data_IF_700252579745
#
_entry.id   IF_700252579745
#
_cell.length_a   1.000
_cell.length_b   1.000
_cell.length_c   1.000
_cell.angle_alpha   90.00
_cell.angle_beta   90.00
_cell.angle_gamma   90.00
#
_symmetry.space_group_name_H-M   'P 1'
#
loop_
_entity.id
_entity.type
_entity.pdbx_description
1 polymer ?
#
# COMPACT_ATOMS: atom_id res chain seq x y z
N UNK A 1 23.56 7.63 -5.94
CA UNK A 1 22.40 7.66 -5.55
C UNK A 1 22.23 9.70 -5.20
N UNK A 2 20.68 9.55 -5.98
CA UNK A 2 19.86 10.58 -6.71
C UNK A 2 19.25 11.55 -5.00
N UNK A 3 20.25 12.29 -4.13
CA UNK A 3 19.66 12.63 -3.08
C UNK A 3 18.26 13.72 -2.98
N UNK A 4 17.63 13.91 -3.80
CA UNK A 4 16.59 15.04 -4.42
C UNK A 4 15.44 14.06 -4.92
N UNK A 5 15.13 13.06 -4.57
CA UNK A 5 14.15 12.43 -5.15
C UNK A 5 13.63 11.69 -3.62
N UNK A 6 12.88 12.14 -2.65
CA UNK A 6 12.53 11.90 -1.40
C UNK A 6 11.24 11.19 -1.22
N UNK A 7 11.32 9.63 -0.99
CA UNK A 7 10.27 9.00 -0.75
C UNK A 7 9.16 10.23 -0.21
N UNK A 8 7.78 10.84 -0.72
CA UNK A 8 6.61 11.33 -0.37
C UNK A 8 5.83 10.11 0.10
N UNK A 9 5.61 10.19 1.20
CA UNK A 9 4.80 8.95 2.31
C UNK A 9 3.68 10.14 2.76
N UNK A 10 2.85 9.49 1.86
CA UNK A 10 1.12 10.38 2.39
C UNK A 10 0.19 9.18 2.19
N UNK A 11 -1.09 10.07 2.82
CA UNK A 11 -2.30 9.36 2.67
C UNK A 11 -3.28 9.63 2.91
N UNK A 12 -4.27 9.54 3.02
CA UNK A 12 -5.64 10.00 2.99
C UNK A 12 -6.35 8.50 3.59
N UNK A 13 -7.28 9.19 4.76
CA UNK A 13 -8.42 8.33 5.36
C UNK A 13 -9.47 8.44 5.46
N UNK A 14 -10.63 8.11 5.89
CA UNK A 14 -11.89 8.49 6.28
C UNK A 14 -12.46 7.59 7.57
N UNK A 15 -12.48 7.79 8.69
CA UNK A 15 -13.00 7.22 10.04
C UNK A 15 -14.03 7.30 10.29
N UNK A 16 -14.63 6.41 10.52
CA UNK A 16 -15.82 6.33 11.04
C UNK A 16 -16.62 5.73 12.35
N UNK A 17 -16.79 6.55 13.89
CA UNK A 17 -16.72 5.46 14.43
C UNK A 17 -18.30 5.09 14.86
N UNK A 18 -18.63 4.25 15.13
CA UNK A 18 -20.01 3.99 15.74
C UNK A 18 -20.49 4.18 16.88
N UNK A 19 -21.68 3.75 16.85
CA UNK A 19 -22.77 3.92 18.29
C UNK A 19 -21.81 3.32 19.82
N UNK A 20 -22.01 4.13 21.10
CA UNK A 20 -21.06 3.89 21.56
C UNK A 20 -19.80 4.40 21.46
N UNK A 21 -19.10 4.98 20.01
CA UNK A 21 -17.92 5.31 20.05
C UNK A 21 -16.59 4.43 20.44
N UNK A 22 -17.03 3.07 20.74
CA UNK A 22 -15.76 2.42 21.13
C UNK A 22 -15.48 1.25 19.80
N UNK A 23 -16.43 1.09 19.23
CA UNK A 23 -16.17 0.33 17.53
C UNK A 23 -16.09 1.69 16.62
N UNK A 24 -14.93 0.92 15.25
CA UNK A 24 -15.25 2.31 14.01
C UNK A 24 -14.43 0.75 13.11
N UNK A 25 -14.74 2.15 12.17
CA UNK A 25 -13.93 1.28 11.23
C UNK A 25 -13.35 2.57 10.06
N UNK A 26 -12.41 2.16 9.29
CA UNK A 26 -11.52 2.92 8.95
C UNK A 26 -11.40 2.52 7.06
N UNK A 27 -11.45 3.08 6.32
CA UNK A 27 -10.74 2.90 4.62
C UNK A 27 -9.40 4.10 5.00
N UNK A 28 -7.97 3.45 4.37
CA UNK A 28 -6.91 4.37 4.56
C UNK A 28 -6.69 3.64 3.15
N UNK A 29 -5.97 4.84 2.24
CA UNK A 29 -4.76 4.89 1.49
C UNK A 29 -3.76 5.40 1.73
N UNK A 30 -2.74 4.41 2.09
CA UNK A 30 -1.06 4.72 2.12
C UNK A 30 -0.20 4.73 1.10
N UNK A 31 0.35 5.66 1.04
CA UNK A 31 1.54 5.81 -0.25
C UNK A 31 3.05 5.45 0.52
N UNK A 32 3.82 4.74 0.38
CA UNK A 32 5.14 4.42 0.76
C UNK A 32 5.37 3.94 -0.13
N UNK A 33 6.58 4.57 -0.54
CA UNK A 33 7.57 4.62 -1.41
C UNK A 33 8.61 3.57 -0.90
N UNK A 34 8.57 1.91 -0.88
CA UNK A 34 9.79 1.31 -0.76
C UNK A 34 11.02 1.26 -1.83
N UNK A 35 11.76 2.10 -1.96
CA UNK A 35 13.13 1.60 -2.51
C UNK A 35 13.77 0.25 -2.31
N UNK A 36 13.63 -0.84 -3.15
CA UNK A 36 14.65 -1.66 -3.57
C UNK A 36 16.07 -1.10 -3.28
N UNK A 37 16.70 -1.57 -2.38
CA UNK A 37 17.78 -1.58 -2.02
C UNK A 37 18.51 -2.84 -3.45
N UNK A 38 18.96 -2.46 -4.05
CA UNK A 38 19.31 -3.70 -5.00
C UNK A 38 20.54 -4.60 -4.75
N UNK A 39 21.03 -4.36 -4.00
CA UNK A 39 22.15 -5.39 -2.92
C UNK A 39 21.01 -5.89 -2.07
N UNK A 40 20.15 -5.75 -1.78
CA UNK A 40 19.13 -6.79 -0.74
C UNK A 40 18.83 -8.12 -1.58
N UNK A 41 19.10 -9.29 -1.23
CA UNK A 41 19.07 -10.45 -1.52
C UNK A 41 17.54 -10.81 -1.25
N UNK A 42 16.48 -10.12 -2.08
CA UNK A 42 15.05 -10.13 -1.07
C UNK A 42 14.21 -11.27 -2.14
N UNK A 43 14.23 -12.49 -2.03
CA UNK A 43 13.38 -13.54 -2.78
C UNK A 43 12.65 -13.18 -3.65
N UNK A 44 12.88 -12.33 -5.26
CA UNK A 44 12.03 -12.12 -6.44
C UNK A 44 12.20 -13.83 -6.86
N UNK A 45 10.55 -14.36 -7.29
CA UNK A 45 10.31 -15.67 -7.95
C UNK A 45 9.59 -15.10 -8.84
N UNK A 46 9.16 -15.64 -9.67
CA UNK A 46 8.74 -15.48 -10.85
C UNK A 46 8.58 -16.60 -11.85
N UNK A 47 7.87 -16.26 -13.13
CA UNK A 47 8.31 -16.90 -15.04
C UNK A 47 8.06 -15.83 -15.59
N UNK A 48 9.18 -15.69 -16.54
CA UNK A 48 9.10 -14.61 -17.40
C UNK A 48 8.97 -15.65 -18.44
N UNK A 49 8.51 -15.40 -20.31
CA UNK A 49 8.59 -16.42 -20.87
C UNK A 49 8.55 -17.65 -20.98
N UNK A 50 7.70 -18.32 -20.04
CA UNK A 50 6.91 -19.56 -19.18
C UNK A 50 8.61 -20.35 -19.33
N UNK A 51 9.57 -19.70 -18.48
CA UNK A 51 10.72 -20.02 -18.05
C UNK A 51 10.48 -19.88 -16.73
N UNK A 52 10.86 -20.37 -15.42
CA UNK A 52 11.04 -20.28 -14.10
C UNK A 52 12.23 -18.81 -13.93
N UNK A 53 12.40 -17.67 -13.02
CA UNK A 53 13.42 -17.53 -12.82
C UNK A 53 14.04 -18.13 -11.74
N UNK A 54 15.17 -18.01 -12.13
CA UNK A 54 16.42 -18.56 -11.05
C UNK A 54 16.24 -18.23 -9.19
N UNK A 55 16.08 -18.90 -8.69
CA UNK A 55 15.79 -18.42 -6.93
C UNK A 55 16.92 -17.55 -6.43
N UNK A 56 17.94 -17.52 -7.01
CA UNK A 56 19.02 -16.73 -6.38
C UNK A 56 20.16 -16.09 -7.19
N UNK A 57 19.11 -15.48 -8.57
CA UNK A 57 19.95 -14.48 -9.19
C UNK A 57 19.90 -13.38 -8.75
N UNK A 58 21.05 -12.77 -8.97
CA UNK A 58 20.93 -11.23 -8.41
C UNK A 58 20.49 -10.15 -8.81
N UNK A 59 19.87 -9.52 -8.57
CA UNK A 59 18.79 -8.62 -9.46
C UNK A 59 19.27 -7.81 -10.25
N UNK A 60 20.38 -7.78 -10.36
CA UNK A 60 21.41 -7.00 -11.41
C UNK A 60 21.61 -7.65 -12.43
N UNK A 61 21.50 -9.27 -12.48
CA UNK A 61 21.87 -10.11 -13.91
C UNK A 61 20.50 -10.15 -14.68
N UNK A 62 19.25 -9.98 -14.03
CA UNK A 62 18.06 -10.34 -15.01
C UNK A 62 17.34 -8.36 -15.04
N UNK A 63 17.50 -7.83 -14.70
CA UNK A 63 16.61 -6.22 -14.21
C UNK A 63 17.63 -5.07 -14.99
N UNK A 64 17.15 -4.27 -15.73
CA UNK A 64 18.17 -3.33 -16.06
C UNK A 64 17.42 -2.15 -15.14
N UNK A 65 16.03 -2.38 -14.91
CA UNK A 65 15.72 -1.52 -13.58
C UNK A 65 14.57 -2.03 -12.87
N UNK A 66 14.79 -1.90 -12.10
CA UNK A 66 13.09 -2.83 -11.08
C UNK A 66 13.19 -1.69 -9.52
N UNK A 67 12.23 -0.79 -10.38
CA UNK A 67 11.87 0.40 -9.54
C UNK A 67 10.49 0.23 -9.03
N UNK A 68 9.86 -0.10 -7.58
CA UNK A 68 8.55 0.45 -7.52
C UNK A 68 8.43 1.59 -7.24
N UNK A 69 8.48 2.72 -8.38
CA UNK A 69 8.74 3.75 -8.10
C UNK A 69 7.65 4.62 -7.43
N UNK A 70 6.54 4.47 -7.55
CA UNK A 70 5.52 5.07 -6.14
C UNK A 70 5.22 3.26 -5.43
N UNK A 71 6.05 2.90 -4.62
CA UNK A 71 6.35 1.84 -3.83
C UNK A 71 5.03 1.95 -2.97
N UNK A 72 4.75 0.46 -2.28
CA UNK A 72 3.44 -0.16 -1.47
C UNK A 72 2.28 0.84 -1.78
N UNK A 73 1.96 1.59 -2.37
CA UNK A 73 0.73 2.17 -2.28
C UNK A 73 -0.26 0.65 -1.91
N UNK A 74 -1.05 0.87 -0.61
CA UNK A 74 -2.84 0.20 -0.13
C UNK A 74 -3.77 0.63 -0.13
N UNK A 75 -4.53 0.41 -0.42
CA UNK A 75 -5.84 0.29 0.01
C UNK A 75 -6.74 -0.25 1.06
N UNK A 76 -7.12 -0.11 1.91
CA UNK A 76 -7.25 -1.26 3.20
C UNK A 76 -8.64 -0.26 3.93
N UNK A 77 -8.99 -1.53 3.85
CA UNK A 77 -10.63 -1.69 5.05
C UNK A 77 -10.44 -2.13 6.90
N UNK A 78 -10.15 -1.60 7.20
CA UNK A 78 -9.97 -1.55 8.58
C UNK A 78 -11.11 -1.17 9.99
N UNK A 79 -11.64 -2.84 10.99
CA UNK A 79 -12.15 -2.47 11.77
C UNK A 79 -10.95 -1.44 12.89
N UNK A 80 -11.49 -0.93 13.60
CA UNK A 80 -11.27 -0.13 14.77
C UNK A 80 -11.51 -0.73 15.98
N UNK A 81 -11.01 0.07 16.95
CA UNK A 81 -11.05 -0.32 18.65
C UNK A 81 -10.67 0.40 19.39
N UNK A 82 -11.22 1.48 19.80
CA UNK A 82 -10.92 2.61 20.95
C UNK A 82 -10.91 1.50 22.14
N UNK A 83 -9.71 2.14 23.01
CA UNK A 83 -9.20 1.83 24.16
C UNK A 83 -9.30 2.85 25.06
N UNK A 84 -9.36 2.91 26.59
CA UNK A 84 -9.60 3.37 27.56
C UNK A 84 -8.91 4.93 26.94
N UNK A 85 -9.08 5.91 27.85
CA UNK A 85 -9.21 6.95 27.69
C UNK A 85 -7.84 7.73 28.06
N UNK A 86 -6.91 8.06 27.65
CA UNK A 86 -5.16 8.04 28.81
C UNK A 86 -5.43 9.84 29.01
N UNK A 87 -6.60 10.62 28.66
CA UNK A 87 -6.90 11.75 29.40
C UNK A 87 -8.18 12.45 28.85
N UNK A 88 -8.61 13.19 28.83
CA UNK A 88 -9.95 13.95 28.09
C UNK A 88 -10.21 13.88 27.11
N UNK A 89 -8.93 14.05 26.52
CA UNK A 89 -8.67 14.12 24.78
C UNK A 89 -8.16 13.43 24.07
N UNK A 90 -7.63 12.73 24.32
CA UNK A 90 -6.21 11.53 24.52
C UNK A 90 -6.76 10.45 24.10
N UNK A 91 -7.43 9.75 22.85
CA UNK A 91 -8.09 8.61 23.02
C UNK A 91 -7.13 7.28 22.35
N UNK A 92 -6.31 5.92 22.90
CA UNK A 92 -6.00 5.26 21.99
C UNK A 92 -6.75 4.28 21.17
N UNK A 93 -6.04 3.64 19.95
CA UNK A 93 -7.21 2.56 19.47
C UNK A 93 -6.12 2.05 18.78
N UNK A 94 -6.73 1.08 18.47
CA UNK A 94 -5.80 -0.41 17.35
C UNK A 94 -7.26 -0.77 16.60
N UNK A 95 -6.63 -1.22 15.37
CA UNK A 95 -7.05 -1.43 14.13
C UNK A 95 -6.60 -2.70 13.37
N UNK A 96 -7.62 -3.42 12.92
CA UNK A 96 -7.14 -4.48 11.79
C UNK A 96 -7.86 -4.50 10.23
N UNK A 97 -7.32 -5.07 9.43
CA UNK A 97 -7.77 -4.61 8.33
C UNK A 97 -7.87 -5.83 7.10
N UNK A 98 -8.03 -5.56 6.26
CA UNK A 98 -7.79 -6.41 4.53
C UNK A 98 -7.71 -5.20 3.24
N UNK A 99 -7.24 -5.40 2.61
CA UNK A 99 -7.14 -4.62 1.68
C UNK A 99 -6.62 -5.30 0.28
N UNK A 100 -6.22 -4.02 -0.90
CA UNK A 100 -5.78 -4.48 -1.93
C UNK A 100 -4.13 -3.68 -2.19
N UNK A 101 -3.14 -4.11 -2.53
CA UNK A 101 -2.04 -3.82 -2.89
C UNK A 101 -1.95 -3.19 -4.49
N UNK A 102 -1.71 -1.49 -4.73
CA UNK A 102 -1.82 -0.87 -5.97
C UNK A 102 -0.40 -0.24 -6.41
N UNK A 103 0.70 -0.78 -6.03
CA UNK A 103 2.03 -0.13 -6.73
C UNK A 103 1.95 0.46 -8.10
N UNK A 104 2.73 1.66 -8.37
CA UNK A 104 3.29 1.83 -9.75
C UNK A 104 4.14 0.99 -10.05
N UNK A 105 4.67 0.00 -10.79
CA UNK A 105 5.47 -0.60 -10.87
C UNK A 105 6.37 0.16 -11.86
N UNK A 106 7.76 -0.13 -11.95
CA UNK A 106 8.18 0.33 -13.44
C UNK A 106 9.31 -0.55 -13.73
N UNK A 107 9.11 -1.64 -14.23
CA UNK A 107 10.30 -3.02 -13.95
C UNK A 107 10.77 -3.25 -15.81
N UNK A 108 11.95 -3.45 -16.00
CA UNK A 108 12.96 -3.37 -17.14
C UNK A 108 13.74 -4.62 -17.23
N UNK A 109 13.42 -5.46 -17.72
CA UNK A 109 14.04 -6.32 -18.09
C UNK A 109 15.19 -6.34 -19.08
N UNK A 110 16.20 -6.96 -19.16
CA UNK A 110 17.33 -7.23 -19.95
C UNK A 110 17.13 -7.97 -21.25
N UNK A 111 16.47 -9.06 -20.92
CA UNK A 111 16.06 -10.34 -22.05
C UNK A 111 15.02 -9.68 -22.39
N UNK A 112 14.35 -8.40 -22.05
CA UNK A 112 13.00 -8.34 -23.19
C UNK A 112 12.82 -7.39 -23.64
N UNK A 113 12.22 -6.92 -24.70
CA UNK A 113 12.28 -5.48 -25.67
C UNK A 113 11.02 -5.29 -25.12
N UNK A 114 11.14 -4.08 -23.68
CA UNK A 114 10.06 -3.65 -23.61
C UNK A 114 9.78 -3.01 -22.04
N UNK A 115 9.18 -1.99 -21.57
CA UNK A 115 8.94 -1.80 -20.07
C UNK A 115 7.93 -1.65 -19.25
N UNK A 116 7.39 -2.44 -18.06
CA UNK A 116 6.63 -2.03 -17.21
C UNK A 116 6.19 -1.07 -16.95
N UNK A 117 5.11 -0.44 -17.14
CA UNK A 117 5.61 0.81 -16.28
C UNK A 117 3.94 1.73 -16.12
N UNK A 118 3.27 0.89 -14.87
CA UNK A 118 1.98 1.65 -14.91
C UNK A 118 1.54 1.33 -13.02
N UNK A 119 0.07 1.66 -13.16
CA UNK A 119 -0.24 1.14 -11.78
C UNK A 119 -0.94 -0.60 -12.24
N UNK A 120 -0.71 -0.88 -10.71
CA UNK A 120 -1.13 -2.30 -10.87
C UNK A 120 -1.92 -2.79 -9.86
N UNK A 121 -2.78 -3.80 -9.96
CA UNK A 121 -3.26 -4.54 -8.33
C UNK A 121 -2.28 -5.75 -8.38
N UNK A 122 -1.76 -5.98 -7.59
CA UNK A 122 -0.45 -6.89 -7.34
C UNK A 122 -0.79 -7.78 -6.07
N UNK A 123 -1.94 -7.98 -5.05
CA UNK A 123 -2.65 -8.72 -4.87
C UNK A 123 -3.00 -8.06 -3.66
N UNK A 124 -3.89 -9.61 -2.54
CA UNK A 124 -4.30 -9.06 -1.04
C UNK A 124 -2.89 -8.07 0.04
N UNK A 125 -3.87 -7.51 0.47
CA UNK A 125 -2.93 -6.83 1.81
C UNK A 125 -3.60 -6.69 2.90
N UNK A 126 -2.72 -6.92 4.19
CA UNK A 126 -3.19 -6.93 5.24
C UNK A 126 -2.50 -5.54 6.18
N UNK A 127 -3.21 -5.09 7.23
CA UNK A 127 -2.90 -4.01 8.02
C UNK A 127 -3.48 -4.15 8.79
N UNK A 128 -2.28 -3.70 10.16
CA UNK A 128 -2.40 -3.50 11.83
C UNK A 128 -2.18 -2.17 12.15
N UNK A 129 -3.05 -1.50 12.95
CA UNK A 129 -2.58 -0.29 13.54
C UNK A 129 -2.86 -0.09 14.90
N UNK A 130 -1.96 0.69 15.48
CA UNK A 130 -1.60 1.04 16.63
C UNK A 130 -1.85 2.65 16.79
N UNK A 131 -2.61 3.41 16.94
CA UNK A 131 -3.16 5.15 17.19
C UNK A 131 -3.49 5.64 18.68
N UNK A 132 -2.76 6.52 18.78
CA UNK A 132 -3.43 7.90 19.44
C UNK A 132 -4.27 8.98 18.37
N UNK A 133 -5.43 9.31 19.02
CA UNK A 133 -6.30 10.40 18.73
C UNK A 133 -6.14 11.37 19.83
N UNK A 134 -5.81 12.40 19.39
CA UNK A 134 -6.18 13.76 20.20
C UNK A 134 -7.22 14.99 19.63
N UNK A 135 -8.13 15.28 20.24
CA UNK A 135 -9.33 15.65 19.84
C UNK A 135 -9.17 17.15 20.23
N UNK A 136 -9.28 18.09 19.16
CA UNK A 136 -9.92 19.74 19.41
C UNK A 136 -11.25 19.59 18.81
N UNK A 137 -11.65 21.18 19.24
CA UNK A 137 -12.90 21.34 18.32
C UNK A 137 -13.17 21.75 17.24
N UNK A 138 -13.53 20.19 16.21
CA UNK A 138 -14.14 20.05 14.88
C UNK A 138 -12.97 19.48 14.12
N UNK A 139 -11.80 19.37 14.81
CA UNK A 139 -10.80 18.08 13.99
C UNK A 139 -10.03 17.50 14.95
N UNK A 140 -9.16 16.50 15.22
CA UNK A 140 -8.49 15.49 15.68
C UNK A 140 -7.13 15.57 14.88
N UNK A 141 -5.79 15.24 16.26
CA UNK A 141 -4.73 15.04 15.64
C UNK A 141 -4.52 13.73 15.66
N UNK A 142 -3.54 12.91 15.44
CA UNK A 142 -3.38 11.51 15.18
C UNK A 142 -1.62 10.96 14.93
N UNK A 143 -1.54 9.80 15.58
CA UNK A 143 -0.14 9.10 15.34
C UNK A 143 -0.31 7.64 15.46
N UNK A 144 -0.11 7.34 14.58
CA UNK A 144 -0.30 5.75 13.78
C UNK A 144 0.96 4.53 13.53
N UNK A 145 1.52 3.88 14.60
CA UNK A 145 1.95 2.95 14.01
C UNK A 145 1.33 2.34 13.16
N UNK A 146 1.63 1.66 11.84
CA UNK A 146 1.15 0.94 10.92
C UNK A 146 2.10 -0.13 10.59
N UNK A 147 1.39 -1.71 10.96
CA UNK A 147 2.10 -3.01 10.26
C UNK A 147 1.56 -3.29 9.42
N UNK A 148 1.94 -3.74 7.63
CA UNK A 148 1.08 -4.01 6.64
C UNK A 148 1.95 -5.36 6.35
N UNK A 149 1.43 -6.54 5.50
CA UNK A 149 2.14 -7.53 4.84
C UNK A 149 1.38 -7.45 3.54
N UNK A 150 1.90 -7.83 2.47
CA UNK A 150 0.98 -7.53 1.12
C UNK A 150 2.04 -8.89 0.35
N UNK A 151 1.19 -9.64 -0.26
CA UNK A 151 1.83 -10.84 -1.39
C UNK A 151 1.44 -10.20 -2.60
N UNK A 152 3.01 -9.67 -3.51
CA UNK A 152 2.89 -9.35 -4.51
C UNK A 152 2.61 -9.98 -5.50
N UNK A 153 1.70 -10.03 -6.45
CA UNK A 153 2.11 -11.07 -8.15
C UNK A 153 1.71 -10.05 -8.87
N UNK A 154 2.94 -9.69 -9.35
CA UNK A 154 3.36 -8.34 -10.54
C UNK A 154 3.16 -8.96 -11.52
N UNK A 155 2.27 -8.46 -12.67
CA UNK A 155 2.26 -9.07 -13.89
C UNK A 155 3.15 -8.10 -14.79
N UNK A 156 3.65 -8.83 -16.04
CA UNK A 156 4.35 -8.16 -16.21
C UNK A 156 3.90 -7.82 -17.82
N UNK A 157 3.54 -6.63 -17.83
CA UNK A 157 2.43 -6.11 -19.12
C UNK A 157 3.17 -5.80 -20.35
N UNK A 158 4.23 -5.23 -20.04
CA UNK A 158 5.28 -4.73 -21.14
C UNK A 158 4.85 -3.32 -21.77
N UNK A 159 3.75 -2.67 -21.13
CA UNK A 159 2.97 -1.48 -21.37
C UNK A 159 3.66 -0.09 -20.58
N UNK A 160 3.65 1.03 -21.08
CA UNK A 160 3.32 2.33 -20.25
C UNK A 160 1.73 2.71 -20.25
N UNK A 161 1.60 2.74 -19.19
CA UNK A 161 0.29 3.09 -18.63
C UNK A 161 0.33 4.54 -18.68
N UNK A 162 -0.91 4.72 -17.48
CA UNK A 162 -1.38 6.62 -17.33
C UNK A 162 -1.50 6.69 -16.09
N UNK A 163 -2.57 6.71 -15.57
CA UNK A 163 -3.28 6.84 -14.74
C UNK A 163 -4.24 5.61 -14.16
N UNK A 164 -4.13 5.78 -12.92
CA UNK A 164 -4.83 4.56 -12.10
C UNK A 164 -5.97 3.15 -12.36
N UNK A 165 -7.01 4.05 -12.76
CA UNK A 165 -8.39 3.87 -13.22
C UNK A 165 -8.15 2.91 -15.01
N UNK A 166 -7.37 3.94 -15.45
CA UNK A 166 -7.42 3.29 -16.84
C UNK A 166 -6.58 1.77 -16.80
N UNK A 167 -5.04 2.17 -16.01
CA UNK A 167 -3.87 1.01 -16.07
C UNK A 167 -4.89 -0.07 -14.95
N UNK A 168 -5.79 -0.30 -14.19
CA UNK A 168 -6.62 -1.10 -13.97
C UNK A 168 -7.24 -1.98 -14.49
N UNK A 169 -8.39 -1.35 -15.73
CA UNK A 169 -9.35 -1.56 -16.35
C UNK A 169 -8.38 -2.73 -17.36
N UNK A 170 -7.43 -1.89 -17.67
CA UNK A 170 -6.80 -2.54 -19.05
C UNK A 170 -6.16 -3.68 -18.59
N UNK A 171 -5.38 -4.17 -17.69
CA UNK A 171 -5.29 -5.16 -16.72
C UNK A 171 -6.45 -6.21 -16.29
N UNK A 172 -7.75 -5.72 -15.66
CA UNK A 172 -8.63 -6.60 -16.12
C UNK A 172 -8.57 -7.04 -17.29
N UNK A 173 -9.09 -6.24 -17.93
CA UNK A 173 -9.20 -6.96 -19.91
C UNK A 173 -8.13 -7.29 -20.09
N UNK A 174 -7.25 -7.60 -19.47
CA UNK A 174 -5.71 -8.84 -20.47
C UNK A 174 -6.19 -10.01 -19.37
N UNK A 175 -6.22 -10.04 -18.27
CA UNK A 175 -6.65 -11.18 -17.24
C UNK A 175 -8.02 -11.68 -18.06
N UNK A 176 -8.86 -11.14 -18.50
CA UNK A 176 -9.99 -11.76 -19.22
C UNK A 176 -9.61 -12.43 -20.56
N UNK A 177 -8.97 -11.92 -21.14
CA UNK A 177 -8.09 -12.42 -22.58
C UNK A 177 -7.20 -13.48 -22.12
N UNK A 178 -6.27 -13.68 -21.04
CA UNK A 178 -5.57 -14.72 -21.01
C UNK A 178 -3.98 -14.06 -19.94
N UNK A 179 -3.32 -14.55 -19.94
CA UNK A 179 -1.61 -14.06 -19.26
C UNK A 179 -1.25 -13.01 -20.17
N UNK A 180 -0.73 -12.49 -19.22
CA UNK A 180 0.39 -11.10 -19.06
C UNK A 180 1.56 -11.87 -20.01
N UNK A 181 1.35 -10.84 -21.39
CA UNK A 181 2.65 -11.22 -21.97
C UNK A 181 3.69 -11.50 -21.53
N UNK A 182 4.65 -10.88 -20.86
CA UNK A 182 5.86 -11.44 -19.82
C UNK A 182 5.74 -12.30 -18.41
N UNK A 183 4.74 -12.89 -18.36
CA UNK A 183 4.20 -13.57 -17.14
C UNK A 183 4.32 -12.69 -15.77
N UNK A 184 4.88 -13.28 -14.77
CA UNK A 184 4.46 -12.89 -13.61
C UNK A 184 5.62 -12.96 -12.48
N UNK A 185 5.88 -11.83 -11.81
CA UNK A 185 7.14 -11.48 -10.61
C UNK A 185 6.27 -11.80 -9.18
N UNK A 186 6.58 -12.40 -8.31
CA UNK A 186 6.22 -12.90 -6.97
C UNK A 186 7.39 -12.22 -6.16
N UNK A 187 6.89 -11.48 -4.90
CA UNK A 187 7.08 -11.09 -3.73
C UNK A 187 6.34 -10.52 -2.59
N UNK A 188 7.04 -10.42 -1.58
CA UNK A 188 6.32 -10.64 -0.48
C UNK A 188 7.26 -9.12 0.48
N UNK A 189 6.45 -7.99 0.44
CA UNK A 189 6.66 -7.23 1.23
C UNK A 189 6.16 -6.97 2.49
N UNK A 190 6.93 -6.45 3.20
CA UNK A 190 6.80 -6.67 4.95
C UNK A 190 7.27 -5.25 5.45
N UNK A 191 6.14 -4.26 5.81
CA UNK A 191 6.52 -2.74 6.26
C UNK A 191 5.76 -2.78 7.23
N UNK A 192 6.83 -1.39 7.91
CA UNK A 192 6.02 -0.68 9.20
C UNK A 192 6.02 0.71 9.10
N UNK A 193 5.68 1.46 9.75
CA UNK A 193 5.58 3.01 9.65
C UNK A 193 4.99 3.96 10.65
N UNK A 194 5.33 5.09 11.27
CA UNK A 194 4.84 5.51 12.11
C UNK A 194 4.46 7.09 11.30
N UNK A 195 3.11 7.35 11.02
CA UNK A 195 2.56 7.82 10.43
C UNK A 195 1.77 9.23 11.07
N UNK A 196 1.90 10.35 11.49
CA UNK A 196 1.58 11.88 12.03
C UNK A 196 0.66 12.27 11.19
N UNK A 197 -0.89 12.56 11.46
CA UNK A 197 -1.73 13.68 10.73
C UNK A 197 -3.08 14.45 11.51
N UNK A 198 -3.30 15.11 10.50
CA UNK A 198 -4.73 16.01 10.82
C UNK A 198 -5.96 15.07 10.18
N UNK A 199 -7.09 15.57 11.03
CA UNK A 199 -9.02 15.21 10.12
C UNK A 199 -9.63 16.01 10.69
N UNK A 200 -10.62 16.45 9.76
CA UNK A 200 -11.63 17.20 10.36
C UNK A 200 -12.78 15.90 10.70
N UNK A 201 -13.43 16.45 11.98
CA UNK A 201 -14.51 15.70 12.18
C UNK A 201 -15.95 16.34 11.51
N UNK A 202 -16.85 15.58 11.25
CA UNK A 202 -18.05 16.00 10.32
C UNK A 202 -19.20 15.03 11.72
N UNK A 203 -20.05 15.84 11.56
CA UNK A 203 -21.27 15.68 12.55
C UNK A 203 -20.83 14.49 13.93
N UNK A 204 -21.63 14.68 14.74
CA UNK A 204 -22.61 15.17 15.32
C UNK A 204 -22.08 15.86 16.84
N UNK A 205 -23.12 16.67 17.53
CA UNK A 205 -23.19 17.58 18.60
C UNK A 205 -22.67 16.88 19.87
N UNK A 206 -21.77 16.72 21.00
CA UNK A 206 -22.14 15.67 21.95
C UNK A 206 -23.38 15.18 22.14
N UNK A 207 -23.83 14.18 22.05
CA UNK A 207 -25.34 14.31 22.96
C UNK A 207 -25.55 15.00 24.32
N UNK A 208 -26.42 15.78 24.25
CA UNK A 208 -26.31 16.59 26.10
C UNK A 208 -26.42 15.45 26.71
N UNK A 209 -25.73 15.62 27.93
CA UNK A 209 -26.09 14.67 29.23
C UNK A 209 -27.42 14.75 29.79
N UNK A 210 -28.01 13.68 30.24
CA UNK A 210 -29.39 13.70 31.02
C UNK A 210 -29.22 14.33 31.89
#
# INVERSE_FOLDING_TARGET
AEPFKSPIYYGARVVRWFDGGRRGAMIDFTHSKTLAALDDEKGLSGVIDNAPLPAKAALKDIYRKLEFSHGHNMLTLNGLWRLASLAPRLSPYVGAGVGMSLPHSEIQLKTVRGRTYEYQYTGPAVQAVIGLEFRVPRMSYFLEYKFSLANYEVPLSLRDGSVLFVDLWNQFTSWLAGKPPGGYLYTRLTSHQLIGGLGMRFGAQPAAAP
#
